data_IF_701954098952
#
_entry.id   IF_701954098952
#
_cell.length_a   1.000
_cell.length_b   1.000
_cell.length_c   1.000
_cell.angle_alpha   90.00
_cell.angle_beta   90.00
_cell.angle_gamma   90.00
#
_symmetry.space_group_name_H-M   'P 1'
#
loop_
_entity.id
_entity.type
_entity.pdbx_description
1 polymer ?
#
# COMPACT_ATOMS: atom_id res chain seq x y z
N UNK A 1 -13.50 5.59 -4.62
CA UNK A 1 -14.46 4.16 -4.55
C UNK A 1 -13.84 3.37 -5.96
N UNK A 2 -13.01 3.34 -6.27
CA UNK A 2 -12.57 2.45 -7.37
C UNK A 2 -13.55 1.62 -7.81
N UNK A 3 -14.21 1.50 -9.07
CA UNK A 3 -14.51 0.26 -9.52
C UNK A 3 -14.16 -1.07 -9.86
N UNK A 4 -12.29 -1.30 -10.02
CA UNK A 4 -11.72 -2.39 -9.91
C UNK A 4 -10.98 -3.03 -8.51
N UNK A 5 -11.29 -1.79 -7.25
CA UNK A 5 -10.84 -2.47 -6.22
C UNK A 5 -11.48 -3.20 -5.44
N UNK A 6 -10.85 -4.67 -5.17
CA UNK A 6 -12.07 -5.57 -4.82
C UNK A 6 -11.41 -5.12 -3.13
N UNK A 7 -12.56 -5.26 -1.52
CA UNK A 7 -13.09 -5.31 -0.87
C UNK A 7 -14.31 -5.85 -0.16
N UNK A 8 -14.07 -6.17 0.77
CA UNK A 8 -15.34 -6.22 1.33
C UNK A 8 -16.18 -5.39 1.73
N UNK A 9 -17.68 -5.83 1.32
CA UNK A 9 -18.58 -4.19 1.11
C UNK A 9 -18.66 -3.86 2.80
N UNK A 10 -18.93 -2.58 2.63
CA UNK A 10 -19.03 -2.20 4.44
C UNK A 10 -17.48 -1.72 4.89
N UNK A 11 -16.53 -1.66 4.65
CA UNK A 11 -15.10 -1.48 5.37
C UNK A 11 -14.98 -0.23 4.21
N UNK A 12 -15.21 1.36 4.94
CA UNK A 12 -15.29 2.19 4.11
C UNK A 12 -14.87 3.59 4.75
N UNK A 13 -14.18 3.27 6.73
CA UNK A 13 -14.04 3.74 6.86
C UNK A 13 -12.87 4.57 7.28
N UNK A 14 -12.53 5.95 6.62
CA UNK A 14 -11.82 7.00 6.70
C UNK A 14 -11.01 7.34 8.30
N UNK A 15 -11.91 7.06 9.71
CA UNK A 15 -11.10 7.69 10.59
C UNK A 15 -10.88 6.31 11.35
N UNK A 16 -9.96 5.80 12.03
CA UNK A 16 -9.30 5.08 13.45
C UNK A 16 -9.96 5.55 14.81
N UNK A 17 -10.50 4.94 15.24
CA UNK A 17 -10.73 4.91 16.55
C UNK A 17 -10.05 4.86 17.51
N UNK A 18 -8.65 3.90 17.17
CA UNK A 18 -7.43 3.94 17.60
C UNK A 18 -6.37 3.33 17.20
N UNK A 19 -5.32 4.27 17.14
CA UNK A 19 -4.13 3.97 16.51
C UNK A 19 -3.08 2.85 16.70
N UNK A 20 -3.31 1.66 16.52
CA UNK A 20 -2.26 0.50 17.20
C UNK A 20 -0.69 1.38 17.25
N UNK A 21 0.12 0.62 17.74
CA UNK A 21 1.57 0.59 17.59
C UNK A 21 2.25 0.26 16.50
N UNK A 22 3.31 0.89 15.64
CA UNK A 22 3.74 -0.09 14.87
C UNK A 22 4.49 -0.99 15.48
N UNK A 23 5.19 -1.48 16.29
CA UNK A 23 5.84 -2.33 16.52
C UNK A 23 4.72 -3.27 16.77
N UNK A 24 3.57 -3.62 17.19
CA UNK A 24 2.66 -4.44 17.17
C UNK A 24 2.36 -4.76 15.99
N UNK A 25 2.10 -3.74 15.28
CA UNK A 25 1.23 -4.05 13.90
C UNK A 25 2.14 -5.12 12.99
N UNK A 26 3.86 -4.92 13.23
CA UNK A 26 4.56 -5.34 12.38
C UNK A 26 4.40 -6.94 12.91
N UNK A 27 4.42 -7.06 14.34
CA UNK A 27 4.65 -8.26 14.65
C UNK A 27 3.24 -8.81 14.62
N UNK A 28 2.33 -8.36 14.66
CA UNK A 28 1.21 -9.42 14.65
C UNK A 28 0.69 -9.67 13.22
N UNK A 29 1.31 -8.39 12.29
CA UNK A 29 1.17 -8.91 11.06
C UNK A 29 2.41 -10.75 10.53
N UNK A 30 3.44 -10.69 10.96
CA UNK A 30 4.20 -11.51 11.21
C UNK A 30 3.64 -12.92 11.79
N UNK A 31 2.96 -12.80 12.77
CA UNK A 31 2.43 -13.67 13.36
C UNK A 31 1.14 -14.12 12.66
N UNK A 32 0.28 -13.15 11.94
CA UNK A 32 -0.90 -13.72 11.12
C UNK A 32 -0.18 -14.20 9.67
N UNK A 33 0.65 -13.83 8.86
CA UNK A 33 1.69 -14.56 8.26
C UNK A 33 1.91 -16.20 8.29
N UNK A 34 2.73 -16.44 9.20
CA UNK A 34 2.95 -17.67 10.00
C UNK A 34 1.66 -18.51 10.03
N UNK A 35 0.64 -17.52 11.10
CA UNK A 35 -0.25 -18.57 10.75
C UNK A 35 -1.19 -18.91 9.54
N UNK A 36 -1.10 -18.25 8.33
CA UNK A 36 -1.94 -18.10 7.26
C UNK A 36 -1.00 -19.11 6.43
N UNK A 37 0.45 -19.38 6.57
CA UNK A 37 1.09 -20.38 6.22
C UNK A 37 1.10 -21.82 6.66
N UNK A 38 0.67 -22.09 7.79
CA UNK A 38 1.28 -23.32 8.60
C UNK A 38 0.26 -24.29 7.99
N UNK A 39 -0.83 -24.23 6.98
CA UNK A 39 -1.89 -25.21 5.91
C UNK A 39 -1.00 -25.82 5.23
N UNK A 40 0.22 -25.14 4.78
CA UNK A 40 0.89 -25.75 3.50
C UNK A 40 2.00 -26.85 4.08
N UNK A 41 2.59 -26.50 5.40
CA UNK A 41 3.64 -27.39 5.63
C UNK A 41 3.41 -29.16 5.38
N UNK A 42 2.10 -29.41 5.80
CA UNK A 42 2.12 -30.68 6.00
C UNK A 42 1.19 -31.37 4.56
N UNK A 43 1.41 -30.79 3.37
CA UNK A 43 1.29 -30.87 2.53
C UNK A 43 2.87 -31.45 1.10
N UNK A 44 2.62 -32.74 1.26
CA UNK A 44 3.92 -33.44 -0.02
C UNK A 44 4.13 -32.71 -0.70
N UNK A 45 3.64 -31.30 -2.01
CA UNK A 45 3.86 -31.05 -2.94
C UNK A 45 4.36 -29.55 -2.33
N UNK A 46 4.37 -29.25 -0.83
CA UNK A 46 4.86 -27.67 -0.49
C UNK A 46 7.13 -28.07 -0.53
N UNK A 47 7.90 -27.18 -1.06
CA UNK A 47 8.71 -27.53 -0.79
C UNK A 47 9.03 -26.88 0.48
N UNK A 48 9.79 -27.12 1.47
CA UNK A 48 9.93 -27.17 3.01
C UNK A 48 11.21 -26.20 2.93
N UNK A 49 11.98 -25.52 2.02
CA UNK A 49 13.09 -24.55 1.89
C UNK A 49 12.09 -23.44 1.76
N UNK A 50 11.45 -23.05 0.91
CA UNK A 50 10.25 -22.12 0.14
C UNK A 50 9.40 -21.90 1.20
N UNK A 51 8.75 -23.00 2.34
CA UNK A 51 7.96 -22.91 4.13
C UNK A 51 9.05 -22.48 5.06
N UNK A 52 9.93 -22.41 4.57
CA UNK A 52 10.95 -21.83 5.74
C UNK A 52 10.83 -20.54 5.83
N UNK A 53 11.56 -20.18 4.50
CA UNK A 53 11.41 -18.98 3.93
C UNK A 53 10.11 -17.66 4.34
N UNK A 54 9.11 -18.52 3.49
CA UNK A 54 7.92 -17.46 4.03
C UNK A 54 7.63 -17.14 5.51
N UNK A 55 8.08 -18.21 6.45
CA UNK A 55 7.93 -18.26 7.62
C UNK A 55 8.75 -16.73 8.41
N UNK A 56 10.13 -16.67 7.88
CA UNK A 56 10.61 -15.83 8.17
C UNK A 56 11.05 -14.56 6.88
N UNK A 57 9.85 -13.86 6.75
CA UNK A 57 9.54 -12.54 5.37
C UNK A 57 10.71 -11.77 6.23
N UNK A 58 11.17 -10.97 4.97
CA UNK A 58 12.08 -10.21 5.03
C UNK A 58 11.89 -9.04 3.76
N UNK A 59 10.20 -9.37 3.21
CA UNK A 59 10.26 -8.03 3.00
C UNK A 59 8.72 -7.67 3.34
N UNK A 60 8.03 -6.46 3.14
CA UNK A 60 6.88 -5.63 3.69
C UNK A 60 6.23 -5.64 2.37
N UNK A 61 4.91 -6.01 2.14
CA UNK A 61 4.15 -4.67 1.19
C UNK A 61 2.95 -4.34 1.96
N UNK A 62 2.59 -2.79 1.81
CA UNK A 62 1.60 -2.22 2.81
C UNK A 62 1.19 -1.58 1.11
N UNK A 63 0.24 -3.00 1.06
CA UNK A 63 -0.34 -2.79 -0.46
C UNK A 63 -1.58 -3.44 -0.30
N UNK A 64 -2.06 -3.93 0.61
CA UNK A 64 -3.49 -5.25 0.84
C UNK A 64 -4.57 -4.33 0.37
N UNK A 65 -5.00 -3.51 1.17
CA UNK A 65 -6.37 -2.93 0.52
C UNK A 65 -6.56 -1.17 1.49
N UNK A 66 -7.17 -0.61 1.84
CA UNK A 66 -7.60 0.97 1.70
C UNK A 66 -6.44 1.88 1.21
N UNK A 67 -6.12 2.89 1.52
CA UNK A 67 -5.17 3.55 1.74
C UNK A 67 -4.53 4.15 2.92
N UNK A 68 -2.98 2.92 2.61
CA UNK A 68 -1.68 2.86 3.51
C UNK A 68 -1.71 4.58 4.96
N UNK A 69 -1.46 5.51 3.57
CA UNK A 69 -1.51 6.68 4.00
C UNK A 69 -2.16 7.39 4.72
N UNK A 70 -3.30 7.24 5.11
CA UNK A 70 -4.18 7.43 6.38
C UNK A 70 -3.23 6.63 7.23
N UNK A 71 -2.79 5.92 7.76
CA UNK A 71 -2.49 5.91 8.87
C UNK A 71 -1.47 6.69 9.30
N UNK A 72 -1.41 7.49 10.74
CA UNK A 72 -0.12 8.30 10.95
C UNK A 72 0.98 8.10 11.33
N UNK A 73 1.22 6.87 11.72
CA UNK A 73 2.48 6.13 11.98
C UNK A 73 2.93 5.74 11.27
N UNK A 74 3.18 5.38 10.09
CA UNK A 74 3.49 5.23 8.76
C UNK A 74 4.96 4.94 8.55
N UNK A 75 5.38 6.28 9.13
CA UNK A 75 7.00 6.48 9.49
C UNK A 75 7.82 5.63 9.98
N UNK A 76 7.25 5.60 11.48
CA UNK A 76 7.59 4.93 12.17
C UNK A 76 7.68 3.35 12.13
N UNK A 77 6.45 2.84 11.28
CA UNK A 77 6.31 1.47 10.98
C UNK A 77 7.41 0.69 9.64
N UNK A 78 7.79 1.65 9.10
CA UNK A 78 8.74 1.59 7.54
C UNK A 78 10.42 1.22 8.85
N UNK A 79 10.46 2.31 10.08
CA UNK A 79 11.24 2.12 10.82
C UNK A 79 11.80 1.09 11.86
N UNK A 80 10.37 0.37 12.68
CA UNK A 80 10.54 -0.73 13.32
C UNK A 80 10.86 -2.25 11.79
N UNK A 81 10.30 -2.13 10.86
CA UNK A 81 10.38 -2.89 9.46
C UNK A 81 12.19 -2.67 9.43
N UNK A 82 12.58 -1.72 9.28
CA UNK A 82 14.28 -1.26 8.96
C UNK A 82 14.86 -1.99 10.14
N UNK A 83 14.37 -1.97 11.20
CA UNK A 83 15.03 -2.80 12.95
C UNK A 83 15.26 -4.21 12.15
N UNK A 84 14.24 -4.79 11.14
CA UNK A 84 14.08 -6.53 11.55
C UNK A 84 15.07 -6.41 9.96
N UNK A 85 15.79 -5.88 9.49
CA UNK A 85 15.98 -5.60 8.23
C UNK A 85 15.66 -5.64 7.03
N UNK A 86 13.74 -5.67 7.08
CA UNK A 86 12.86 -5.81 6.17
C UNK A 86 13.15 -5.04 4.94
N UNK A 87 12.95 -5.59 4.09
CA UNK A 87 12.33 -4.35 2.44
C UNK A 87 10.84 -3.99 2.77
N UNK A 88 11.15 -2.45 2.26
CA UNK A 88 9.27 -1.96 2.72
C UNK A 88 8.91 -1.49 1.33
N UNK A 89 7.75 -1.73 0.72
CA UNK A 89 6.62 -1.39 -0.19
C UNK A 89 5.98 -0.61 -0.04
N UNK A 90 5.76 0.68 -0.40
CA UNK A 90 4.63 0.98 -0.51
C UNK A 90 3.70 1.43 -1.63
N UNK A 91 2.33 0.90 -1.69
CA UNK A 91 1.35 1.16 -2.78
C UNK A 91 0.85 2.49 -2.23
N UNK A 92 0.56 3.69 -2.62
CA UNK A 92 -0.72 4.75 -2.65
C UNK A 92 -1.63 5.17 -3.52
N UNK A 93 -2.24 5.22 -3.58
CA UNK A 93 -3.49 5.80 -4.71
C UNK A 93 -2.61 7.26 -4.62
N UNK A 94 -2.18 7.80 -3.90
CA UNK A 94 -1.76 9.64 -4.57
C UNK A 94 -2.76 10.84 -3.54
N UNK A 95 -3.73 10.38 -2.75
CA UNK A 95 -4.64 11.43 -2.14
C UNK A 95 -4.19 12.15 -0.90
N UNK A 96 -3.06 11.68 -0.78
CA UNK A 96 -2.77 12.06 0.93
C UNK A 96 -1.10 13.09 0.47
N UNK A 97 -0.65 13.28 0.11
CA UNK A 97 0.74 14.46 -0.41
C UNK A 97 1.47 14.69 1.25
N UNK A 98 0.31 15.04 2.13
CA UNK A 98 1.42 15.79 3.40
C UNK A 98 1.77 14.29 4.21
N UNK A 99 1.11 13.44 4.27
CA UNK A 99 1.65 11.98 4.93
C UNK A 99 3.05 11.61 3.99
N UNK A 100 3.26 11.70 2.60
CA UNK A 100 4.41 11.49 2.02
C UNK A 100 5.37 12.47 2.40
N UNK A 101 5.18 13.95 2.54
CA UNK A 101 6.04 14.93 2.55
C UNK A 101 6.62 15.31 4.23
N UNK A 102 5.69 14.41 4.99
CA UNK A 102 6.22 13.98 6.48
C UNK A 102 6.89 12.95 6.94
N UNK A 103 6.98 11.84 6.09
CA UNK A 103 7.45 10.23 6.33
C UNK A 103 8.53 10.05 6.19
N UNK A 104 8.98 9.96 7.63
CA UNK A 104 11.06 9.54 7.72
C UNK A 104 10.49 8.61 8.70
N UNK A 105 11.38 7.43 8.07
CA UNK A 105 11.78 6.87 6.83
C UNK A 105 11.02 6.73 6.16
N UNK A 106 11.08 7.02 5.11
CA UNK A 106 10.25 6.64 3.85
C UNK A 106 10.40 5.18 3.30
N UNK A 107 9.59 4.61 3.07
CA UNK A 107 9.76 3.14 2.30
C UNK A 107 11.05 2.50 1.48
N UNK A 108 11.21 1.64 1.27
CA UNK A 108 12.40 1.37 0.26
C UNK A 108 12.44 1.74 -1.22
N UNK A 109 11.04 1.35 -1.36
CA UNK A 109 10.21 1.59 -2.73
C UNK A 109 8.69 2.30 -2.68
N UNK A 110 8.66 3.24 -3.30
CA UNK A 110 7.14 3.73 -3.13
C UNK A 110 6.34 3.72 -4.69
N UNK A 111 5.46 3.39 -4.57
CA UNK A 111 4.48 3.11 -5.59
C UNK A 111 3.48 4.09 -5.40
N UNK A 112 3.35 4.79 -6.74
CA UNK A 112 2.16 5.57 -6.36
C UNK A 112 1.27 5.06 -7.92
N UNK A 113 -0.70 5.00 -7.54
CA UNK A 113 -1.51 4.18 -8.14
C UNK A 113 -1.96 5.25 -9.02
N UNK A 114 -1.83 5.40 -10.68
CA UNK A 114 -2.35 6.36 -11.47
C UNK A 114 -3.09 5.49 -12.50
N UNK A 115 -4.15 5.40 -12.40
CA UNK A 115 -5.29 4.87 -13.33
C UNK A 115 -6.05 5.54 -14.36
N UNK A 116 -5.62 6.76 -14.24
CA UNK A 116 -6.36 7.60 -14.87
C UNK A 116 -5.61 8.60 -15.89
N UNK A 117 -6.12 8.77 -16.76
CA UNK A 117 -4.89 9.94 -17.86
C UNK A 117 -5.46 11.28 -17.71
N UNK A 118 -6.78 11.61 -17.16
CA UNK A 118 -7.25 12.99 -17.46
C UNK A 118 -8.41 12.99 -15.86
N UNK A 119 -8.73 13.80 -15.31
CA UNK A 119 -9.74 14.14 -14.31
C UNK A 119 -10.76 13.39 -14.37
N UNK A 120 -11.42 13.19 -15.98
CA UNK A 120 -12.94 12.72 -16.01
C UNK A 120 -12.93 11.16 -15.83
N UNK A 121 -11.81 10.48 -16.72
CA UNK A 121 -11.94 9.03 -16.29
C UNK A 121 -11.41 8.89 -15.24
N UNK A 122 -10.48 9.76 -14.20
CA UNK A 122 -10.39 9.50 -12.40
C UNK A 122 -11.49 9.86 -12.14
N UNK A 123 -12.49 10.68 -12.46
CA UNK A 123 -13.59 10.51 -11.73
C UNK A 123 -14.78 9.40 -11.54
N UNK A 124 -14.44 8.95 -13.12
CA UNK A 124 -15.63 8.06 -13.29
C UNK A 124 -14.79 6.27 -12.98
N UNK A 125 -13.64 6.13 -13.06
CA UNK A 125 -13.03 4.42 -12.92
C UNK A 125 -12.77 5.01 -11.28
N UNK A 126 -12.03 5.73 -10.62
CA UNK A 126 -11.90 5.86 -9.13
C UNK A 126 -12.83 5.51 -8.48
N UNK A 127 -14.15 6.85 -8.43
CA UNK A 127 -15.34 7.14 -8.09
C UNK A 127 -14.77 8.06 -6.71
N UNK A 128 -13.89 8.86 -6.52
CA UNK A 128 -12.88 9.18 -5.24
C UNK A 128 -13.84 9.99 -4.37
N UNK A 129 -13.89 9.76 -3.07
CA UNK A 129 -14.72 9.78 -1.82
C UNK A 129 -14.30 11.40 -1.44
N UNK A 130 -13.23 11.91 -2.04
CA UNK A 130 -13.26 12.98 -1.50
C UNK A 130 -13.45 14.24 -3.07
N UNK A 131 -13.55 15.57 -2.67
CA UNK A 131 -13.72 15.99 -3.86
C UNK A 131 -12.31 16.57 -5.15
N UNK A 132 -11.20 16.70 -4.37
CA UNK A 132 -10.22 17.28 -4.57
C UNK A 132 -9.10 16.39 -4.94
N UNK A 133 -9.55 14.94 -4.84
CA UNK A 133 -8.56 13.62 -4.87
C UNK A 133 -7.48 13.97 -6.03
N UNK A 134 -8.41 14.16 -7.55
CA UNK A 134 -7.24 14.61 -8.42
C UNK A 134 -6.10 15.62 -8.32
N UNK A 135 -6.27 16.57 -7.74
CA UNK A 135 -5.54 17.67 -7.51
C UNK A 135 -4.36 16.98 -6.21
N UNK A 136 -4.79 16.62 -5.19
CA UNK A 136 -3.89 15.69 -4.76
C UNK A 136 -3.22 15.07 -4.98
N UNK A 137 -3.78 13.91 -6.48
CA UNK A 137 -2.64 12.84 -6.92
C UNK A 137 -1.53 14.02 -7.49
N UNK A 138 -1.76 14.97 -8.43
CA UNK A 138 -1.32 15.81 -9.06
C UNK A 138 -0.17 16.05 -8.04
N UNK A 139 0.01 17.10 -7.08
CA UNK A 139 0.47 17.06 -5.63
C UNK A 139 1.49 16.27 -5.54
N UNK A 140 1.27 14.92 -5.04
CA UNK A 140 1.79 13.61 -5.12
C UNK A 140 2.62 13.54 -6.26
N UNK A 141 2.50 13.97 -7.44
CA UNK A 141 3.00 13.41 -8.58
C UNK A 141 4.24 14.60 -8.55
N UNK A 142 3.92 15.78 -8.36
CA UNK A 142 4.83 16.80 -8.50
C UNK A 142 5.95 16.62 -6.87
N UNK A 143 5.63 16.11 -5.61
CA UNK A 143 6.33 15.74 -4.79
C UNK A 143 7.55 14.81 -4.93
N UNK A 144 7.29 13.48 -6.02
CA UNK A 144 8.20 12.07 -5.89
C UNK A 144 9.41 12.74 -6.26
N UNK A 145 9.91 13.53 -7.26
CA UNK A 145 11.52 13.77 -7.37
C UNK A 145 12.40 14.53 -6.04
N UNK A 146 11.59 14.93 -5.02
CA UNK A 146 12.18 15.56 -3.84
C UNK A 146 12.07 14.23 -2.64
N UNK A 147 11.51 13.28 -3.33
CA UNK A 147 11.51 11.62 -2.06
C UNK A 147 13.13 11.08 -2.23
N UNK A 148 13.76 11.09 -1.08
CA UNK A 148 14.83 10.30 -1.11
C UNK A 148 14.39 8.58 -1.07
N UNK A 149 14.23 8.27 -2.48
CA UNK A 149 13.30 7.22 -2.45
C UNK A 149 13.60 6.23 -3.82
N UNK A 150 13.21 4.98 -4.00
CA UNK A 150 13.19 4.44 -5.16
C UNK A 150 11.69 4.57 -5.60
N UNK A 151 11.21 5.54 -6.91
CA UNK A 151 9.58 5.75 -6.96
C UNK A 151 9.35 4.63 -8.08
N UNK A 152 8.39 4.96 -8.25
CA UNK A 152 7.16 3.72 -9.40
C UNK A 152 5.75 4.17 -9.63
N UNK A 153 5.73 4.68 -10.83
CA UNK A 153 4.05 4.81 -10.92
C UNK A 153 3.89 3.58 -11.65
N UNK A 154 2.89 3.28 -11.14
CA UNK A 154 1.49 2.39 -11.78
C UNK A 154 0.64 2.45 -12.03
N UNK A 155 0.51 2.03 -13.43
CA UNK A 155 -0.68 2.37 -14.30
C UNK A 155 -1.90 0.47 -13.86
N UNK A 156 -3.14 0.37 -13.22
CA UNK A 156 -3.81 -0.60 -13.38
C UNK A 156 -4.27 -0.55 -14.70
N UNK A 157 -4.48 -1.08 -15.53
CA UNK A 157 -5.04 -0.71 -17.02
C UNK A 157 -6.36 -1.61 -17.45
N UNK A 158 -7.70 -1.06 -17.53
CA UNK A 158 -9.15 -1.58 -17.81
C UNK A 158 -9.16 -1.10 -19.26
N UNK A 159 -9.36 -2.34 -19.52
CA UNK A 159 -10.38 -1.91 -21.42
C UNK A 159 -11.51 -1.42 -20.96
N UNK A 160 -11.37 -0.72 -21.73
CA UNK A 160 -12.93 0.59 -22.50
C UNK A 160 -13.01 1.46 -21.19
N UNK A 161 -12.22 1.70 -20.24
CA UNK A 161 -11.97 2.93 -19.44
C UNK A 161 -11.23 3.87 -19.36
N UNK A 162 -10.16 3.15 -19.26
CA UNK A 162 -8.97 4.33 -19.15
C UNK A 162 -7.48 3.60 -20.18
N UNK A 163 -7.84 2.71 -21.34
CA UNK A 163 -7.28 2.52 -22.01
C UNK A 163 -7.40 3.51 -23.35
N UNK A 164 -7.71 4.35 -24.14
CA UNK A 164 -7.94 4.35 -25.38
C UNK A 164 -7.53 3.68 -26.13
N UNK A 165 -7.49 3.51 -27.59
CA UNK A 165 -7.20 3.14 -28.96
C UNK A 165 -5.73 3.57 -29.34
#
# INVERSE_FOLDING_TARGET
>A
MCLFCWRHQGFTEKEFDNIDDPAYILEKSIEAQQKLITGFKGNERCDQNKWKEANDPNMVACSLSGEPTLYPKLGEFFEECHKRNMTTFLVTNGTNPEALEQMDPLPKQLYVSVVAPNEEVYKKICSPLITDGWKKLKQTLELLPSLDTRTVIRHTLVQGWNMDE
#
